data_IF_488375487552
#
_entry.id   IF_488375487552
#
_cell.length_a   1.000
_cell.length_b   1.000
_cell.length_c   1.000
_cell.angle_alpha   90.00
_cell.angle_beta   90.00
_cell.angle_gamma   90.00
#
_symmetry.space_group_name_H-M   'P 1'
#
loop_
_entity.id
_entity.type
_entity.pdbx_description
1 polymer ?
#
# COMPACT_ATOMS: atom_id res chain seq x y z
N UNK A 1 6.43 20.88 -4.53
CA UNK A 1 5.40 20.95 -3.47
C UNK A 1 4.77 19.40 -2.81
N UNK A 2 4.92 18.53 -2.04
CA UNK A 2 4.55 17.37 -1.85
C UNK A 2 3.46 17.44 -1.89
N UNK A 3 2.42 17.17 -2.36
CA UNK A 3 0.85 17.05 -2.61
C UNK A 3 0.89 16.23 -1.01
N UNK A 4 -0.02 16.14 0.08
CA UNK A 4 -0.61 14.90 1.65
C UNK A 4 -1.73 14.68 0.92
N UNK A 5 -2.21 13.36 1.00
CA UNK A 5 -3.68 12.71 0.71
C UNK A 5 -3.77 12.20 2.02
N UNK A 6 -5.01 12.36 2.52
CA UNK A 6 -5.27 11.31 3.88
C UNK A 6 -6.33 10.26 3.56
N UNK A 7 -6.10 9.19 4.21
CA UNK A 7 -6.73 7.62 3.72
C UNK A 7 -6.86 6.97 5.45
N UNK A 8 -7.67 5.69 5.39
CA UNK A 8 -8.11 5.69 6.33
C UNK A 8 -7.71 4.03 6.33
N UNK A 9 -6.59 3.08 6.89
CA UNK A 9 -6.67 2.02 6.05
C UNK A 9 -6.97 1.16 8.15
N UNK A 10 -7.86 0.01 7.68
CA UNK A 10 -7.84 -1.20 8.99
C UNK A 10 -8.32 0.00 9.87
N UNK A 11 -9.48 1.18 9.82
CA UNK A 11 -9.92 2.25 10.68
C UNK A 11 -9.30 2.96 11.68
N UNK A 12 -7.71 3.31 11.04
CA UNK A 12 -6.29 4.06 11.72
C UNK A 12 -6.72 5.06 10.25
N UNK A 13 -6.25 6.55 11.06
CA UNK A 13 -6.45 7.69 10.01
C UNK A 13 -4.65 7.69 9.50
N UNK A 14 -4.70 7.68 8.03
CA UNK A 14 -3.09 7.91 7.48
C UNK A 14 -3.01 9.13 6.60
N UNK A 15 -1.45 9.72 6.68
CA UNK A 15 -1.38 11.08 5.80
C UNK A 15 -0.07 10.83 5.09
N UNK A 16 -0.03 10.70 3.78
CA UNK A 16 1.00 10.44 3.18
C UNK A 16 1.36 11.30 2.14
N UNK A 17 2.33 11.07 1.20
CA UNK A 17 2.63 11.87 0.32
C UNK A 17 1.64 11.34 -1.08
N UNK A 18 1.03 11.85 -1.93
CA UNK A 18 0.50 11.63 -2.81
C UNK A 18 1.71 10.65 -4.03
N UNK A 19 1.15 9.33 -4.30
CA UNK A 19 1.61 8.57 -5.07
C UNK A 19 2.42 7.50 -4.18
N UNK A 20 2.22 7.65 -3.12
CA UNK A 20 2.87 6.51 -2.20
C UNK A 20 1.79 5.35 -2.11
N UNK A 21 2.78 3.86 -2.28
CA UNK A 21 1.90 2.72 -2.38
C UNK A 21 1.32 2.29 -1.06
N UNK A 22 0.16 1.81 -0.78
CA UNK A 22 -0.79 1.09 -0.32
C UNK A 22 -0.06 -0.04 0.89
N UNK A 23 0.92 -0.28 0.54
CA UNK A 23 1.72 -0.97 1.18
C UNK A 23 3.12 -0.08 1.78
N UNK A 24 3.17 1.34 1.57
CA UNK A 24 4.02 1.76 2.66
C UNK A 24 3.24 2.67 3.41
N UNK A 25 2.16 3.12 2.86
CA UNK A 25 0.80 3.80 3.69
C UNK A 25 0.79 2.90 5.05
N UNK A 26 0.43 1.79 4.75
CA UNK A 26 -0.22 0.87 5.63
C UNK A 26 1.41 0.98 6.81
N UNK A 27 2.33 0.30 6.15
CA UNK A 27 3.88 0.09 7.27
C UNK A 27 3.83 1.94 7.89
N UNK A 28 3.58 2.88 7.41
CA UNK A 28 3.66 4.26 8.03
C UNK A 28 2.72 4.03 9.43
N UNK A 29 1.57 3.42 9.37
CA UNK A 29 1.18 3.36 11.40
C UNK A 29 0.85 2.26 11.48
N UNK A 30 2.14 1.18 11.21
CA UNK A 30 2.30 -0.04 11.91
C UNK A 30 1.67 -1.02 11.23
N UNK A 31 0.88 -0.87 10.68
CA UNK A 31 0.22 -2.25 9.78
C UNK A 31 1.15 -2.88 8.98
N UNK A 32 1.46 -4.06 9.22
CA UNK A 32 2.80 -5.05 8.12
C UNK A 32 1.81 -6.00 7.05
N UNK A 33 1.63 -5.71 5.97
CA UNK A 33 1.54 -6.39 4.40
C UNK A 33 2.49 -7.61 4.08
N UNK A 34 1.94 -8.63 4.18
CA UNK A 34 3.06 -9.62 4.31
C UNK A 34 3.43 -9.30 2.48
N UNK A 35 4.77 -9.37 2.53
CA UNK A 35 5.42 -9.48 1.09
C UNK A 35 6.25 -10.79 0.54
N UNK A 36 6.49 -11.13 -0.65
CA UNK A 36 7.56 -12.31 -0.89
C UNK A 36 8.22 -12.10 -1.92
N UNK A 37 7.55 -10.82 -3.15
CA UNK A 37 8.54 -10.92 -4.61
C UNK A 37 9.05 -8.49 -4.18
N UNK A 38 8.24 -8.43 -3.33
CA UNK A 38 8.90 -7.25 -2.87
C UNK A 38 9.90 -6.56 -2.24
N UNK A 39 10.46 -5.59 -2.94
CA UNK A 39 11.88 -5.03 -1.48
C UNK A 39 12.00 -3.89 -2.07
N UNK A 40 12.07 -2.96 -1.33
CA UNK A 40 12.39 -1.30 -1.46
C UNK A 40 13.46 -0.76 -2.26
N UNK A 41 14.33 -1.84 -2.55
CA UNK A 41 15.32 -1.44 -3.72
C UNK A 41 15.23 -1.48 -4.99
N UNK A 42 13.95 -2.65 -4.79
CA UNK A 42 13.45 -3.29 -6.45
C UNK A 42 12.22 -2.66 -7.41
N UNK A 43 12.26 -2.70 -8.50
CA UNK A 43 10.73 -2.73 -9.29
C UNK A 43 9.67 -3.30 -8.68
N UNK A 44 8.97 -2.95 -8.10
CA UNK A 44 7.63 -3.65 -7.33
C UNK A 44 6.63 -3.90 -8.83
N UNK A 45 6.23 -5.25 -9.21
CA UNK A 45 5.43 -5.95 -10.10
C UNK A 45 4.32 -6.64 -9.68
N UNK A 46 3.62 -6.41 -8.36
CA UNK A 46 2.52 -7.44 -7.69
C UNK A 46 2.86 -8.95 -8.39
N UNK A 47 3.87 -9.97 -8.25
CA UNK A 47 3.69 -10.81 -8.66
C UNK A 47 2.99 -12.18 -8.03
N UNK A 48 3.37 -12.04 -6.87
CA UNK A 48 3.51 -12.79 -5.65
C UNK A 48 1.74 -13.03 -5.40
N UNK A 49 1.01 -11.97 -5.27
CA UNK A 49 -0.17 -11.85 -4.90
C UNK A 49 -0.48 -11.87 -3.28
N UNK A 50 0.59 -12.30 -2.50
CA UNK A 50 0.41 -12.15 -0.83
C UNK A 50 -0.32 -10.94 -0.42
N UNK A 51 0.27 -10.02 -0.80
CA UNK A 51 0.13 -7.94 -0.41
C UNK A 51 -1.42 -8.25 -1.08
N UNK A 52 -2.79 -8.76 -1.37
CA UNK A 52 -3.71 -8.67 -1.27
C UNK A 52 -4.77 -7.77 -0.73
N UNK A 53 -5.00 -6.69 -0.59
CA UNK A 53 -5.75 -6.11 0.27
C UNK A 53 -7.23 -5.93 -0.67
N UNK A 54 -8.47 -5.35 -0.02
CA UNK A 54 -9.82 -4.58 -0.06
C UNK A 54 -9.78 -3.38 -0.20
N UNK A 55 -10.07 -2.62 -0.98
CA UNK A 55 -9.88 -1.04 -1.11
C UNK A 55 -11.30 -0.81 -1.48
N UNK A 56 -12.53 -1.60 -1.55
CA UNK A 56 -13.75 -1.18 -1.61
C UNK A 56 -14.39 -1.14 -3.10
N UNK A 57 -13.41 -2.03 -3.84
CA UNK A 57 -13.54 -2.34 -5.21
C UNK A 57 -13.64 -3.76 -5.72
N UNK A 58 -14.39 -3.88 -6.48
CA UNK A 58 -14.88 -5.27 -7.32
C UNK A 58 -13.78 -6.78 -6.98
N UNK A 59 -12.02 -6.10 -7.43
CA UNK A 59 -11.29 -6.55 -7.42
C UNK A 59 -10.56 -6.25 -6.35
N UNK A 60 -9.89 -7.24 -5.32
CA UNK A 60 -8.44 -6.98 -4.91
C UNK A 60 -7.29 -5.77 -5.22
N UNK A 61 -6.76 -5.18 -4.82
CA UNK A 61 -5.59 -4.27 -5.01
C UNK A 61 -4.16 -5.33 -4.85
N UNK A 62 -2.93 -5.37 -5.29
CA UNK A 62 -2.05 -5.73 -5.10
C UNK A 62 -1.30 -4.66 -4.04
N UNK A 63 -0.96 -4.61 -2.77
CA UNK A 63 -1.17 -3.31 -2.02
C UNK A 63 0.70 -2.78 -2.62
N UNK A 64 1.46 -3.47 -2.70
CA UNK A 64 3.06 -2.92 -3.35
C UNK A 64 3.05 -2.70 -4.63
N UNK A 65 1.75 -2.15 -5.15
CA UNK A 65 2.04 -1.81 -6.59
C UNK A 65 0.93 -0.44 -6.96
N UNK A 66 -0.62 -0.46 -6.17
CA UNK A 66 -1.12 0.68 -5.80
C UNK A 66 -0.79 1.51 -5.00
N UNK A 67 -1.19 2.99 -5.87
CA UNK A 67 -0.55 3.79 -5.03
C UNK A 67 -1.97 5.46 -4.94
#
# INVERSE_FOLDING_TARGET
MTNMVTLTIDGLPAIVPAGTTILNAAASIGIEIPVVCYHPHLTANGLCRVCSVDIGRRLQAAACVTT
#
